data_IF_930553333665
#
_entry.id   IF_930553333665
#
_cell.length_a   1.000
_cell.length_b   1.000
_cell.length_c   1.000
_cell.angle_alpha   90.00
_cell.angle_beta   90.00
_cell.angle_gamma   90.00
#
_symmetry.space_group_name_H-M   'P 1'
#
loop_
_entity.id
_entity.type
_entity.pdbx_description
1 polymer ?
#
# COMPACT_ATOMS: atom_id res chain seq x y z
N UNK A 1 -8.23 24.77 14.64
CA UNK A 1 -9.27 23.76 14.52
C UNK A 1 -9.11 22.71 14.70
N UNK A 2 -9.98 22.41 15.85
CA UNK A 2 -9.70 20.83 16.39
C UNK A 2 -10.26 19.57 15.68
N UNK A 3 -9.48 18.76 14.99
CA UNK A 3 -10.18 17.61 14.54
C UNK A 3 -10.26 16.52 15.53
N UNK A 4 -11.61 15.64 15.70
CA UNK A 4 -12.07 14.50 16.20
C UNK A 4 -11.07 13.15 16.77
N UNK A 5 -10.76 12.98 17.69
CA UNK A 5 -10.01 12.19 17.56
C UNK A 5 -10.85 10.73 17.00
N UNK A 6 -9.72 9.64 16.69
CA UNK A 6 -10.75 8.06 16.52
C UNK A 6 -11.11 7.70 17.64
N UNK A 7 -11.90 6.89 17.58
CA UNK A 7 -13.01 6.18 18.57
C UNK A 7 -13.58 4.38 17.90
N UNK A 8 -13.85 3.84 18.58
CA UNK A 8 -13.85 2.49 18.41
C UNK A 8 -14.74 1.98 17.21
N UNK A 9 -15.91 3.04 17.27
CA UNK A 9 -17.07 3.33 16.54
C UNK A 9 -17.10 4.63 15.39
N UNK A 10 -15.55 5.49 15.25
CA UNK A 10 -15.24 6.28 14.41
C UNK A 10 -13.91 6.30 13.75
N UNK A 11 -13.48 5.94 12.57
CA UNK A 11 -12.35 5.49 11.92
C UNK A 11 -12.69 6.68 10.52
N UNK A 12 -11.28 7.63 10.59
CA UNK A 12 -11.33 8.60 9.58
C UNK A 12 -11.19 8.52 8.28
N UNK A 13 -10.26 6.86 8.58
CA UNK A 13 -10.04 6.30 6.85
C UNK A 13 -11.48 5.28 6.17
N UNK A 14 -12.69 5.58 6.89
CA UNK A 14 -13.60 4.82 6.31
C UNK A 14 -14.52 5.62 6.75
N UNK A 15 -14.79 6.61 6.82
CA UNK A 15 -15.89 7.66 6.93
C UNK A 15 -15.89 8.90 6.07
N UNK A 16 -16.70 9.33 5.28
CA UNK A 16 -16.72 10.82 4.77
C UNK A 16 -17.87 11.14 4.91
N UNK A 17 -17.24 12.50 4.95
CA UNK A 17 -18.50 13.49 5.21
C UNK A 17 -19.11 13.94 3.65
N UNK A 18 -20.70 14.08 4.66
CA UNK A 18 -21.63 14.27 3.12
C UNK A 18 -22.11 13.56 2.65
N UNK A 19 -21.86 11.99 2.67
CA UNK A 19 -22.22 10.87 2.06
C UNK A 19 -23.67 10.15 2.23
N UNK A 20 -24.13 10.61 3.47
CA UNK A 20 -25.59 10.69 4.08
C UNK A 20 -26.38 11.54 3.23
N UNK A 21 -25.77 12.57 3.03
CA UNK A 21 -26.80 14.21 2.80
C UNK A 21 -26.54 13.54 1.04
N UNK A 22 -25.60 13.20 0.77
CA UNK A 22 -25.83 12.92 -1.20
C UNK A 22 -26.34 12.29 -1.10
N UNK A 23 -26.57 10.74 -0.47
CA UNK A 23 -27.49 9.73 -0.67
C UNK A 23 -28.98 10.32 -1.64
N UNK A 24 -29.45 10.56 0.27
CA UNK A 24 -30.74 11.26 0.51
C UNK A 24 -31.11 12.62 -0.30
N UNK A 25 -30.45 13.43 -1.23
CA UNK A 25 -30.88 14.25 -1.61
C UNK A 25 -30.78 14.29 -2.91
N UNK A 26 -29.91 13.60 -3.37
CA UNK A 26 -29.47 12.95 -4.83
C UNK A 26 -30.61 11.97 -5.49
N UNK A 27 -31.43 12.53 -6.28
CA UNK A 27 -32.70 10.81 -6.42
C UNK A 27 -32.16 9.94 -7.49
N UNK A 28 -31.30 10.28 -8.37
CA UNK A 28 -30.38 9.38 -8.83
C UNK A 28 -28.67 9.81 -9.24
N UNK A 29 -28.13 9.44 -8.03
CA UNK A 29 -26.74 9.30 -7.39
C UNK A 29 -25.87 8.33 -9.27
N UNK A 30 -25.27 9.47 -9.81
CA UNK A 30 -24.36 8.75 -10.77
C UNK A 30 -22.85 8.65 -10.67
N UNK A 31 -22.46 10.00 -9.42
CA UNK A 31 -21.15 10.04 -9.19
C UNK A 31 -21.16 10.54 -7.93
N UNK A 32 -19.64 10.54 -7.64
CA UNK A 32 -19.09 11.35 -6.32
C UNK A 32 -18.82 12.66 -6.79
N UNK A 33 -18.41 13.63 -6.33
CA UNK A 33 -17.36 14.54 -6.07
C UNK A 33 -16.38 14.95 -5.23
N UNK A 34 -15.39 13.98 -4.81
CA UNK A 34 -14.33 13.93 -3.49
C UNK A 34 -13.49 14.91 -3.63
N UNK A 35 -13.79 15.97 -2.42
CA UNK A 35 -13.16 16.91 -1.75
C UNK A 35 -12.23 16.67 -0.80
N UNK A 36 -11.19 17.62 -0.69
CA UNK A 36 -10.53 17.71 0.39
C UNK A 36 -11.20 18.12 1.49
N UNK A 37 -12.32 19.20 2.25
CA UNK A 37 -12.54 19.86 3.18
C UNK A 37 -13.86 19.54 3.07
N UNK A 38 -14.71 19.60 4.41
CA UNK A 38 -15.87 19.52 4.89
C UNK A 38 -16.31 20.85 4.26
N UNK A 39 -15.45 22.01 4.50
CA UNK A 39 -16.56 23.12 4.32
C UNK A 39 -16.78 23.59 2.94
N UNK A 40 -15.93 22.56 1.59
CA UNK A 40 -16.33 22.83 0.19
C UNK A 40 -17.54 21.72 0.07
N UNK A 41 -17.73 20.72 0.37
CA UNK A 41 -19.08 19.74 0.61
C UNK A 41 -20.12 20.89 1.04
N UNK A 42 -19.67 21.40 1.66
CA UNK A 42 -21.10 22.72 2.45
C UNK A 42 -21.71 23.91 1.23
N UNK A 43 -20.53 24.40 1.14
CA UNK A 43 -20.10 25.03 -0.24
C UNK A 43 -21.13 24.95 -1.40
N UNK A 44 -20.81 23.83 -1.80
CA UNK A 44 -21.37 22.68 -2.76
C UNK A 44 -22.83 22.03 -2.91
N UNK A 45 -22.96 22.26 -1.77
CA UNK A 45 -24.49 21.75 -1.31
C UNK A 45 -25.39 22.95 -1.59
N UNK A 46 -24.34 24.24 -0.89
CA UNK A 46 -25.22 25.46 -1.13
C UNK A 46 -25.63 25.82 -2.46
N UNK A 47 -25.02 25.58 -3.20
CA UNK A 47 -24.97 25.78 -4.65
C UNK A 47 -25.82 25.15 -5.47
N UNK A 48 -26.74 23.87 -4.55
CA UNK A 48 -27.20 22.77 -5.68
C UNK A 48 -26.53 22.01 -6.05
N UNK A 49 -24.98 21.34 -5.68
CA UNK A 49 -24.09 20.43 -5.75
C UNK A 49 -24.22 19.35 -5.09
N UNK A 50 -25.08 18.59 -5.04
CA UNK A 50 -25.57 18.00 -3.60
C UNK A 50 -24.95 16.20 -3.62
N UNK A 51 -23.96 15.95 -4.19
CA UNK A 51 -23.17 14.60 -4.61
C UNK A 51 -21.48 14.81 -4.39
N UNK A 52 -21.31 16.00 -3.22
CA UNK A 52 -20.04 16.29 -2.69
C UNK A 52 -19.87 15.62 -1.28
N UNK A 53 -18.62 15.04 -1.85
CA UNK A 53 -17.91 13.96 -0.20
C UNK A 53 -16.47 14.63 0.23
N UNK A 54 -15.86 14.46 1.11
CA UNK A 54 -14.91 14.99 2.01
C UNK A 54 -14.69 13.82 3.05
N UNK A 55 -13.25 13.30 2.59
CA UNK A 55 -12.12 13.08 3.87
C UNK A 55 -11.87 13.44 5.10
N UNK A 56 -12.08 12.93 6.41
CA UNK A 56 -11.94 13.51 7.43
C UNK A 56 -10.61 13.85 7.99
N UNK A 57 -9.80 14.88 7.34
CA UNK A 57 -8.86 15.06 7.41
C UNK A 57 -7.64 14.15 7.35
N UNK A 58 -8.04 13.54 6.76
CA UNK A 58 -6.71 12.05 6.01
C UNK A 58 -7.12 11.94 4.78
N UNK A 59 -5.64 11.47 3.82
CA UNK A 59 -5.90 11.20 2.37
C UNK A 59 -6.94 10.21 2.35
N UNK A 60 -7.50 10.82 0.81
CA UNK A 60 -8.14 9.30 0.77
C UNK A 60 -7.88 7.60 0.67
N UNK A 61 -8.37 7.08 1.30
CA UNK A 61 -8.26 5.84 1.50
C UNK A 61 -8.69 5.00 0.43
N UNK A 62 -8.79 3.17 0.56
CA UNK A 62 -8.89 2.43 -0.30
C UNK A 62 -10.39 1.78 0.12
N UNK A 63 -10.73 1.74 1.52
CA UNK A 63 -12.09 1.86 2.29
C UNK A 63 -12.61 3.10 1.39
N UNK A 64 -12.53 4.33 1.52
CA UNK A 64 -13.47 4.72 1.21
C UNK A 64 -13.66 5.04 -0.50
N UNK A 65 -12.60 4.83 -1.03
CA UNK A 65 -13.04 4.48 -2.57
C UNK A 65 -14.03 3.40 -3.07
N UNK A 66 -13.99 2.38 -2.10
CA UNK A 66 -14.49 0.96 -2.34
C UNK A 66 -15.82 1.31 -1.88
N UNK A 67 -16.36 2.02 -0.82
CA UNK A 67 -17.39 2.55 -0.88
C UNK A 67 -18.37 3.44 -1.48
N UNK A 68 -17.81 4.16 -1.92
CA UNK A 68 -18.10 5.05 -3.12
C UNK A 68 -18.50 3.88 -4.14
N UNK A 69 -17.50 3.16 -4.57
CA UNK A 69 -17.81 2.45 -5.96
C UNK A 69 -18.95 1.49 -5.59
N UNK A 70 -19.24 1.33 -4.62
CA UNK A 70 -20.75 0.42 -3.90
C UNK A 70 -21.80 1.41 -4.95
N UNK A 71 -21.55 2.54 -4.64
CA UNK A 71 -22.89 3.08 -4.76
C UNK A 71 -22.99 4.04 -6.36
N UNK A 72 -21.98 4.33 -6.74
CA UNK A 72 -21.46 4.65 -8.06
C UNK A 72 -20.46 4.44 -9.06
N UNK A 73 -20.30 4.61 -10.22
CA UNK A 73 -19.68 4.12 -11.19
C UNK A 73 -18.29 5.09 -11.24
N UNK A 74 -18.88 6.24 -11.29
CA UNK A 74 -17.79 7.52 -11.01
C UNK A 74 -17.59 8.34 -10.20
N UNK A 75 -16.37 8.42 -10.26
CA UNK A 75 -15.52 9.23 -9.02
C UNK A 75 -14.86 10.47 -9.60
N UNK A 76 -14.93 11.43 -9.42
CA UNK A 76 -14.64 13.07 -9.95
C UNK A 76 -13.64 13.48 -8.83
N UNK A 77 -12.42 13.73 -8.61
CA UNK A 77 -11.55 13.65 -7.39
C UNK A 77 -11.33 15.80 -7.91
N UNK A 78 -11.60 16.45 -7.03
CA UNK A 78 -11.08 17.60 -6.91
C UNK A 78 -9.95 18.73 -6.02
N UNK A 79 -9.30 19.28 -6.70
CA UNK A 79 -7.83 19.40 -6.42
C UNK A 79 -7.44 20.65 -6.20
N UNK A 80 -6.83 21.59 -5.37
CA UNK A 80 -5.99 23.32 -5.44
C UNK A 80 -5.37 22.80 -6.35
N UNK A 81 -5.23 23.37 -7.45
CA UNK A 81 -4.04 23.44 -8.60
C UNK A 81 -3.16 23.84 -8.27
N UNK A 82 -2.09 23.76 -6.78
CA UNK A 82 -1.01 23.52 -6.49
C UNK A 82 -0.38 22.50 -6.42
N UNK A 83 0.95 22.52 -5.89
CA UNK A 83 2.02 21.47 -5.80
C UNK A 83 1.14 20.54 -4.79
N UNK A 84 1.46 20.89 -3.83
CA UNK A 84 0.71 20.01 -3.05
C UNK A 84 -1.28 19.30 -3.56
N UNK A 85 -2.01 19.80 -3.92
CA UNK A 85 -3.30 19.05 -4.54
C UNK A 85 -2.67 18.31 -5.77
N UNK A 86 -1.71 18.48 -6.68
CA UNK A 86 -1.00 17.70 -7.88
C UNK A 86 -0.58 16.69 -6.67
N UNK A 87 -0.03 16.92 -5.79
CA UNK A 87 0.93 15.27 -4.91
C UNK A 87 -0.58 14.65 -4.04
N UNK A 88 -1.22 14.97 -3.46
CA UNK A 88 -2.61 14.20 -3.15
C UNK A 88 -3.38 13.62 -4.41
N UNK A 89 -3.48 13.92 -5.49
CA UNK A 89 -3.83 13.54 -6.38
C UNK A 89 -3.18 12.55 -7.00
N UNK A 90 -1.73 12.34 -6.97
CA UNK A 90 -1.52 11.44 -7.44
C UNK A 90 -1.76 10.39 -6.28
N UNK A 91 -1.11 10.51 -4.93
CA UNK A 91 -1.69 9.47 -4.29
C UNK A 91 -3.33 9.11 -4.20
N UNK A 92 -3.93 9.67 -4.32
CA UNK A 92 -5.63 9.51 -4.89
C UNK A 92 -5.43 8.25 -5.81
N UNK A 93 -4.77 8.62 -7.29
CA UNK A 93 -4.63 7.66 -7.82
C UNK A 93 -4.27 6.58 -7.84
N UNK A 94 -3.03 6.38 -6.76
CA UNK A 94 -2.00 5.10 -6.73
C UNK A 94 -3.05 4.17 -5.58
N UNK A 95 -4.20 4.37 -4.97
CA UNK A 95 -4.42 4.05 -3.92
C UNK A 95 -6.03 3.64 -4.95
N UNK A 96 -6.72 4.48 -5.64
CA UNK A 96 -7.56 4.15 -7.03
C UNK A 96 -7.18 3.01 -7.54
N UNK A 97 -5.62 2.53 -8.53
CA UNK A 97 -5.27 1.64 -8.89
C UNK A 97 -5.98 0.04 -8.87
N UNK A 98 -5.80 -0.17 -7.52
CA UNK A 98 -5.55 -1.59 -7.20
C UNK A 98 -7.53 -1.78 -7.53
N UNK A 99 -8.18 -0.76 -7.71
CA UNK A 99 -10.06 -0.90 -7.14
C UNK A 99 -10.48 -0.42 -8.62
N UNK A 100 -9.66 0.03 -9.80
CA UNK A 100 -10.69 -0.02 -11.10
C UNK A 100 -10.87 -1.17 -11.47
N UNK A 101 -11.81 -1.39 -12.49
CA UNK A 101 -12.67 -2.35 -12.53
C UNK A 101 -13.16 -2.04 -14.06
N UNK A 102 -13.81 -3.16 -14.40
CA UNK A 102 -14.48 -2.49 -15.99
C UNK A 102 -16.07 -2.15 -15.59
N UNK A 103 -16.10 -0.60 -15.90
CA UNK A 103 -17.35 -0.14 -15.59
C UNK A 103 -16.87 0.85 -14.59
N UNK A 104 -15.82 0.95 -13.96
CA UNK A 104 -15.15 2.20 -13.10
C UNK A 104 -14.82 3.29 -13.86
N UNK A 105 -14.91 4.22 -13.27
CA UNK A 105 -14.33 5.78 -13.97
C UNK A 105 -14.20 6.89 -12.67
N UNK A 106 -12.51 7.12 -12.48
CA UNK A 106 -11.78 8.00 -12.05
C UNK A 106 -11.57 8.99 -12.74
N UNK A 107 -11.59 10.09 -12.17
CA UNK A 107 -11.43 11.68 -13.11
C UNK A 107 -10.79 12.71 -11.83
N UNK A 108 -9.76 13.35 -12.79
CA UNK A 108 -9.26 14.38 -11.59
C UNK A 108 -9.09 15.65 -11.82
N UNK A 109 -10.02 16.37 -11.53
CA UNK A 109 -10.04 17.94 -11.73
C UNK A 109 -8.91 18.81 -10.76
N UNK A 110 -8.17 19.70 -11.47
CA UNK A 110 -7.48 20.59 -10.93
C UNK A 110 -7.83 21.56 -11.10
N UNK A 111 -8.35 22.77 -9.92
CA UNK A 111 -8.74 23.99 -9.97
C UNK A 111 -7.36 24.89 -10.08
N UNK A 112 -7.39 26.09 -10.46
CA UNK A 112 -6.95 27.17 -10.69
C UNK A 112 -6.29 27.41 -9.46
N UNK A 113 -4.80 27.84 -9.95
CA UNK A 113 -4.31 28.23 -8.78
C UNK A 113 -4.74 29.63 -7.97
N UNK A 114 -4.94 29.18 -6.73
CA UNK A 114 -5.24 29.79 -5.69
C UNK A 114 -7.14 30.01 -5.36
N UNK A 115 -7.55 28.89 -6.20
CA UNK A 115 -8.73 28.82 -6.08
C UNK A 115 -9.34 27.29 -5.20
N UNK A 116 -10.38 27.26 -4.44
CA UNK A 116 -10.81 26.23 -3.51
C UNK A 116 -12.23 25.56 -4.48
N UNK A 117 -12.80 24.53 -4.08
CA UNK A 117 -14.07 24.51 -4.53
C UNK A 117 -15.16 25.62 -3.45
N UNK A 118 -15.16 26.01 -2.92
CA UNK A 118 -15.74 27.41 -2.45
C UNK A 118 -16.05 28.02 -3.38
N UNK A 119 -14.57 28.85 -3.23
CA UNK A 119 -14.59 30.60 -3.79
C UNK A 119 -14.41 30.02 -5.73
N UNK A 120 -14.09 28.49 -5.92
CA UNK A 120 -14.72 28.64 -7.36
C UNK A 120 -16.15 28.40 -7.25
N UNK A 121 -16.87 27.39 -7.00
CA UNK A 121 -18.56 27.67 -7.11
C UNK A 121 -19.06 28.94 -7.22
N UNK A 122 -18.86 29.91 -6.07
CA UNK A 122 -19.09 30.90 -5.67
C UNK A 122 -19.15 32.06 -6.58
N UNK A 123 -17.69 31.91 -7.19
CA UNK A 123 -17.79 32.98 -8.99
C UNK A 123 -18.08 32.51 -9.77
N UNK A 124 -18.14 30.98 -10.25
CA UNK A 124 -18.76 30.63 -11.50
C UNK A 124 -19.95 30.34 -11.72
N UNK A 125 -20.90 29.50 -10.39
CA UNK A 125 -21.86 29.34 -9.98
C UNK A 125 -21.84 27.36 -11.08
N UNK A 126 -22.80 27.03 -10.47
CA UNK A 126 -23.18 25.62 -10.24
C UNK A 126 -23.10 24.96 -12.16
N UNK A 127 -23.56 25.36 -12.95
CA UNK A 127 -23.49 25.13 -14.32
C UNK A 127 -21.85 25.15 -14.97
N UNK A 128 -20.84 26.45 -14.44
CA UNK A 128 -19.75 26.67 -15.46
C UNK A 128 -19.02 25.30 -14.30
N UNK A 129 -19.46 24.91 -12.64
CA UNK A 129 -18.48 24.37 -11.98
C UNK A 129 -18.84 22.77 -12.28
N UNK A 130 -19.96 22.75 -13.22
CA UNK A 130 -20.48 21.16 -13.45
C UNK A 130 -19.64 21.04 -14.83
N UNK A 131 -19.56 21.59 -15.97
CA UNK A 131 -18.75 21.88 -16.66
C UNK A 131 -17.55 21.43 -16.38
N UNK A 132 -16.73 22.54 -15.96
CA UNK A 132 -14.96 21.83 -15.20
C UNK A 132 -15.47 20.18 -14.74
N UNK A 133 -16.19 19.85 -14.38
CA UNK A 133 -16.47 18.44 -13.96
C UNK A 133 -16.19 17.27 -14.97
N UNK A 134 -16.75 17.79 -15.86
CA UNK A 134 -16.99 17.36 -17.08
C UNK A 134 -15.96 17.14 -18.34
N UNK A 135 -15.01 18.42 -18.17
CA UNK A 135 -13.41 17.69 -18.48
C UNK A 135 -12.30 17.41 -17.87
N UNK A 136 -13.05 17.15 -16.44
CA UNK A 136 -11.98 16.56 -15.52
C UNK A 136 -11.03 15.19 -16.31
N UNK A 137 -9.31 15.22 -15.80
CA UNK A 137 -9.08 14.48 -16.87
C UNK A 137 -9.20 13.20 -16.22
N UNK A 138 -9.01 12.09 -17.31
CA UNK A 138 -9.17 10.69 -16.59
C UNK A 138 -8.24 10.24 -16.26
N UNK A 139 -8.35 8.92 -15.19
CA UNK A 139 -7.40 8.20 -14.71
C UNK A 139 -6.42 8.00 -15.60
N UNK A 140 -6.10 7.67 -16.41
CA UNK A 140 -5.16 6.97 -17.66
C UNK A 140 -4.52 8.12 -17.86
N UNK A 141 -5.27 9.36 -18.83
CA UNK A 141 -4.71 9.90 -18.83
C UNK A 141 -3.90 11.25 -17.74
N UNK A 142 -4.14 11.16 -16.52
CA UNK A 142 -3.47 11.83 -15.66
C UNK A 142 -2.35 10.86 -15.28
N UNK A 143 -2.61 9.38 -15.33
CA UNK A 143 -1.27 8.77 -14.94
C UNK A 143 0.09 8.64 -16.26
N UNK A 144 -0.36 8.66 -17.31
CA UNK A 144 0.50 8.51 -18.21
C UNK A 144 1.24 9.78 -18.41
N UNK A 145 0.56 11.29 -18.42
CA UNK A 145 0.89 12.65 -18.46
C UNK A 145 1.92 13.13 -16.91
N UNK A 146 1.80 12.12 -15.87
CA UNK A 146 2.62 12.42 -15.03
C UNK A 146 3.97 11.75 -14.77
N UNK A 147 3.66 10.26 -15.61
CA UNK A 147 4.59 9.29 -15.38
C UNK A 147 5.88 10.03 -16.89
N UNK A 148 5.45 10.80 -18.07
CA UNK A 148 5.92 11.46 -18.67
C UNK A 148 6.70 12.68 -18.58
N UNK A 149 6.53 13.12 -17.44
CA UNK A 149 6.51 15.26 -17.20
C UNK A 149 8.12 15.24 -17.40
N UNK A 150 8.93 14.29 -16.73
CA UNK A 150 10.55 14.10 -16.90
C UNK A 150 11.22 13.46 -17.66
N UNK A 151 10.42 12.68 -18.34
CA UNK A 151 11.10 11.67 -19.26
C UNK A 151 10.83 12.23 -20.77
N UNK A 152 12.13 11.97 -21.30
CA UNK A 152 12.18 11.94 -22.89
C UNK A 152 11.87 10.51 -23.53
N UNK A 153 10.42 10.59 -23.88
CA UNK A 153 10.04 9.18 -24.72
C UNK A 153 10.48 9.53 -25.50
N UNK A 154 11.55 10.09 -26.22
CA UNK A 154 11.92 9.97 -27.57
C UNK A 154 12.82 9.51 -27.70
N UNK A 155 13.48 9.08 -27.06
CA UNK A 155 15.24 8.52 -26.69
C UNK A 155 14.67 6.70 -25.89
N UNK A 156 15.27 5.77 -26.38
CA UNK A 156 15.36 4.44 -25.89
C UNK A 156 15.35 4.55 -24.47
N UNK A 157 15.81 4.68 -23.79
CA UNK A 157 16.49 5.14 -22.18
C UNK A 157 15.38 5.38 -21.56
N UNK A 158 14.78 6.75 -21.99
CA UNK A 158 13.47 7.28 -21.86
C UNK A 158 12.25 6.14 -22.17
N UNK A 159 11.84 5.48 -23.23
CA UNK A 159 11.25 4.66 -23.31
C UNK A 159 11.16 3.61 -22.41
N UNK A 160 12.35 2.93 -21.54
CA UNK A 160 12.59 1.85 -20.95
C UNK A 160 12.09 2.22 -19.23
N UNK A 161 12.50 3.50 -19.03
CA UNK A 161 12.30 4.29 -18.46
C UNK A 161 10.83 4.42 -18.01
N UNK A 162 10.51 4.45 -18.80
CA UNK A 162 8.68 4.77 -18.59
C UNK A 162 7.67 3.35 -18.53
N UNK A 163 8.63 2.27 -18.80
CA UNK A 163 7.88 1.52 -18.94
C UNK A 163 8.26 0.46 -17.12
N UNK A 164 9.30 0.51 -16.74
CA UNK A 164 9.77 0.40 -15.71
C UNK A 164 8.58 1.07 -14.74
N UNK A 165 8.46 2.69 -14.92
CA UNK A 165 7.62 2.77 -13.97
C UNK A 165 6.54 2.83 -14.16
N UNK A 166 5.86 2.52 -14.82
CA UNK A 166 4.22 2.19 -15.37
C UNK A 166 3.94 0.80 -15.35
N UNK A 167 4.58 -0.23 -15.69
CA UNK A 167 4.12 -1.58 -15.85
C UNK A 167 4.03 -2.38 -14.19
N UNK A 168 4.49 -1.81 -12.79
CA UNK A 168 4.32 -2.07 -11.70
C UNK A 168 3.25 -1.40 -11.33
N UNK A 169 2.95 -0.45 -11.32
CA UNK A 169 1.55 0.39 -11.11
C UNK A 169 0.17 -0.25 -11.53
N UNK A 170 0.56 -0.69 -13.62
CA UNK A 170 -0.73 -0.95 -13.66
C UNK A 170 -1.11 -2.49 -13.70
N UNK A 171 0.40 -3.49 -13.02
CA UNK A 171 0.04 -5.05 -12.43
C UNK A 171 -0.92 -4.46 -11.36
N UNK A 172 -0.99 -3.45 -11.03
CA UNK A 172 -1.85 -3.32 -9.46
C UNK A 172 -3.38 -3.37 -9.95
N UNK A 173 -3.83 -3.16 -11.26
CA UNK A 173 -5.20 -3.19 -11.76
C UNK A 173 -5.49 -4.37 -11.63
N UNK A 174 -6.70 -4.84 -11.29
CA UNK A 174 -7.62 -6.37 -11.17
C UNK A 174 -7.22 -6.76 -13.23
N UNK A 175 -7.25 -7.70 -13.31
CA UNK A 175 -7.56 -8.59 -14.53
C UNK A 175 -8.71 -7.58 -14.67
N UNK A 176 -8.47 -7.46 -16.12
CA UNK A 176 -9.76 -6.75 -17.09
C UNK A 176 -9.63 -6.11 -18.45
N UNK A 177 -10.76 -5.43 -19.01
CA UNK A 177 -10.53 -5.65 -20.25
C UNK A 177 -9.81 -3.49 -20.10
N UNK A 178 -9.82 -2.87 -18.78
CA UNK A 178 -9.10 -1.92 -18.55
C UNK A 178 -7.85 -1.78 -18.36
N UNK A 179 -7.19 -3.23 -17.74
CA UNK A 179 -5.97 -3.23 -17.55
C UNK A 179 -5.31 -3.94 -18.72
N UNK A 180 -6.00 -4.49 -19.70
CA UNK A 180 -5.44 -4.29 -20.99
C UNK A 180 -5.30 -3.74 -21.82
N UNK A 181 -5.94 -2.21 -21.58
CA UNK A 181 -6.13 -1.01 -22.53
C UNK A 181 -5.31 -0.08 -21.72
N UNK A 182 -5.18 -0.29 -20.91
CA UNK A 182 -3.89 0.34 -20.07
C UNK A 182 -2.42 -0.21 -20.40
N UNK A 183 -2.38 -1.72 -20.50
CA UNK A 183 -0.87 -2.22 -20.96
C UNK A 183 -0.68 -1.64 -22.58
N UNK A 184 -2.04 -1.45 -23.29
CA UNK A 184 -2.06 -1.38 -24.89
C UNK A 184 -1.61 0.05 -25.03
N UNK A 185 -1.91 1.41 -23.80
CA UNK A 185 -1.91 2.82 -24.32
C UNK A 185 0.01 2.59 -24.01
N UNK A 186 0.35 2.06 -22.85
CA UNK A 186 1.83 2.25 -22.25
C UNK A 186 2.65 1.32 -23.48
N UNK A 187 2.03 0.44 -24.09
CA UNK A 187 3.17 0.08 -25.88
C UNK A 187 2.60 0.76 -26.77
N UNK A 188 2.19 1.77 -27.20
CA UNK A 188 1.63 2.88 -28.31
C UNK A 188 2.88 4.04 -27.80
N UNK A 189 2.66 3.92 -26.21
CA UNK A 189 4.14 5.20 -25.86
C UNK A 189 5.38 4.99 -26.31
N UNK A 190 5.76 3.51 -25.61
CA UNK A 190 7.02 3.17 -25.82
C UNK A 190 7.38 2.47 -27.06
N UNK A 191 6.62 1.85 -27.91
CA UNK A 191 6.71 1.19 -29.20
C UNK A 191 7.05 0.01 -28.97
N UNK A 192 6.85 -0.50 -27.92
CA UNK A 192 7.32 -2.38 -27.31
C UNK A 192 5.85 -3.00 -27.37
N UNK A 193 5.93 -3.81 -27.91
CA UNK A 193 4.77 -4.83 -27.99
C UNK A 193 4.53 -5.18 -26.66
N UNK A 194 2.22 -5.17 -26.74
CA UNK A 194 2.38 -5.59 -24.82
C UNK A 194 2.66 -7.11 -24.36
N UNK A 195 2.67 -7.76 -24.90
CA UNK A 195 3.05 -9.26 -24.78
C UNK A 195 4.89 -9.16 -24.29
N UNK A 196 5.73 -8.23 -24.43
CA UNK A 196 7.34 -7.72 -24.25
C UNK A 196 7.08 -7.34 -23.09
N UNK A 197 5.86 -5.99 -22.64
CA UNK A 197 5.91 -5.34 -21.39
C UNK A 197 6.07 -6.07 -20.37
N UNK A 198 4.84 -7.20 -20.76
CA UNK A 198 4.41 -7.98 -19.20
C UNK A 198 5.15 -8.87 -19.18
N UNK A 199 5.75 -9.90 -20.21
CA UNK A 199 7.18 -10.24 -19.92
C UNK A 199 8.23 -10.27 -19.62
N UNK A 200 8.83 -9.00 -19.98
CA UNK A 200 9.67 -8.03 -18.96
C UNK A 200 9.13 -7.78 -17.42
N UNK A 201 8.02 -7.37 -17.37
CA UNK A 201 7.46 -7.22 -15.63
C UNK A 201 7.44 -8.36 -15.08
N UNK A 202 7.48 -9.78 -15.25
CA UNK A 202 7.35 -10.70 -14.80
C UNK A 202 8.62 -11.21 -14.42
N UNK A 203 9.61 -10.93 -15.47
CA UNK A 203 10.73 -11.42 -15.23
C UNK A 203 11.82 -10.66 -14.30
N UNK A 204 11.24 -9.35 -14.31
CA UNK A 204 11.92 -8.12 -13.14
C UNK A 204 10.92 -8.77 -11.66
N UNK A 205 10.26 -9.02 -11.68
CA UNK A 205 9.18 -9.45 -10.62
C UNK A 205 10.19 -11.04 -9.98
N UNK A 206 10.85 -11.82 -11.09
CA UNK A 206 11.30 -12.81 -10.66
C UNK A 206 12.62 -13.11 -10.60
N UNK A 207 13.21 -11.60 -11.00
CA UNK A 207 14.65 -11.69 -10.25
C UNK A 207 14.78 -11.04 -9.24
N UNK A 208 13.79 -10.58 -8.25
CA UNK A 208 13.42 -10.35 -7.44
C UNK A 208 13.07 -11.83 -5.81
N UNK A 209 13.65 -12.61 -5.67
CA UNK A 209 13.21 -13.94 -5.50
C UNK A 209 14.43 -13.59 -4.60
N UNK A 210 14.66 -13.45 -3.25
CA UNK A 210 15.99 -13.75 -2.85
C UNK A 210 16.54 -15.16 -3.27
N UNK A 211 17.48 -15.82 -3.46
CA UNK A 211 17.91 -16.84 -3.44
C UNK A 211 18.68 -17.58 -2.56
N UNK A 212 17.72 -18.57 -2.09
CA UNK A 212 18.23 -19.35 -1.28
C UNK A 212 19.71 -19.71 -1.41
N UNK A 213 20.25 -19.76 -0.49
CA UNK A 213 21.89 -20.23 -0.36
C UNK A 213 22.00 -21.71 -0.39
N UNK A 214 22.70 -21.74 -1.50
CA UNK A 214 22.98 -23.14 -2.42
C UNK A 214 23.82 -23.88 -1.47
N UNK A 215 23.16 -24.93 -0.74
CA UNK A 215 23.55 -25.99 0.01
C UNK A 215 23.92 -26.80 -1.46
N UNK A 216 25.82 -27.00 -0.91
CA UNK A 216 26.14 -28.06 -1.95
C UNK A 216 25.48 -29.50 -1.68
N UNK A 217 25.73 -30.20 -2.59
CA UNK A 217 25.36 -31.62 -3.44
C UNK A 217 26.08 -32.48 -2.55
N UNK A 218 25.78 -33.34 -1.37
CA UNK A 218 26.20 -34.60 -1.31
C UNK A 218 25.70 -35.90 -1.49
N UNK A 219 26.38 -36.07 -2.56
CA UNK A 219 26.08 -37.64 -3.18
C UNK A 219 25.47 -38.64 -2.33
N UNK A 220 24.11 -39.02 -2.61
CA UNK A 220 24.21 -40.68 -2.13
C UNK A 220 22.81 -41.37 -2.84
N UNK A 221 22.93 -41.81 -4.15
CA UNK A 221 22.42 -43.56 -4.09
C UNK A 221 21.20 -43.50 -4.33
N UNK A 222 20.25 -43.98 -5.73
CA UNK A 222 18.95 -44.40 -5.84
C UNK A 222 19.10 -45.46 -5.57
N UNK A 223 17.69 -45.82 -4.53
CA UNK A 223 16.57 -46.93 -5.51
C UNK A 223 15.14 -46.54 -5.36
N UNK A 224 14.88 -47.61 -6.20
CA UNK A 224 13.73 -47.48 -7.25
C UNK A 224 12.00 -47.98 -6.38
N UNK A 225 11.21 -47.61 -6.98
CA UNK A 225 9.83 -48.15 -6.89
C UNK A 225 8.84 -48.02 -6.19
N UNK A 226 7.92 -47.58 -6.16
CA UNK A 226 6.36 -48.96 -6.14
C UNK A 226 5.46 -48.55 -5.52
N UNK A 227 3.74 -48.70 -6.33
CA UNK A 227 2.95 -49.03 -5.92
C UNK A 227 2.32 -47.66 -5.56
N UNK A 228 0.94 -47.24 -6.12
CA UNK A 228 -0.29 -47.55 -6.44
C UNK A 228 -1.29 -47.94 -5.16
N UNK A 229 -2.45 -46.68 -5.37
CA UNK A 229 -3.56 -47.17 -4.87
C UNK A 229 -4.01 -46.90 -3.22
N UNK A 230 -5.41 -45.79 -3.59
CA UNK A 230 -6.54 -46.14 -3.16
C UNK A 230 -6.89 -45.72 -1.81
N UNK A 231 -7.62 -44.95 -1.60
CA UNK A 231 -8.72 -45.02 -0.45
C UNK A 231 -9.68 -43.83 -0.30
N UNK A 232 -10.33 -43.82 -0.78
CA UNK A 232 -11.91 -42.48 -0.33
C UNK A 232 -12.12 -42.85 0.68
N UNK A 233 -12.25 -41.65 0.98
CA UNK A 233 -14.13 -41.16 2.31
C UNK A 233 -13.40 -40.86 3.28
N UNK A 234 -14.21 -39.39 3.33
CA UNK A 234 -15.01 -39.05 4.72
C UNK A 234 -14.19 -38.42 5.58
N UNK A 235 -14.52 -36.80 6.33
CA UNK A 235 -15.43 -36.03 6.80
C UNK A 235 -14.78 -35.10 7.52
N UNK A 236 -15.67 -33.75 6.89
CA UNK A 236 -16.19 -32.74 7.64
C UNK A 236 -15.19 -31.27 7.23
N UNK A 237 -15.22 -30.85 6.36
CA UNK A 237 -15.09 -29.68 6.75
C UNK A 237 -15.14 -28.39 8.37
N UNK A 238 -13.78 -27.97 8.88
CA UNK A 238 -13.73 -27.13 9.57
C UNK A 238 -12.82 -26.08 9.83
N UNK A 239 -12.49 -24.71 9.20
CA UNK A 239 -11.61 -24.28 9.80
C UNK A 239 -9.87 -24.51 9.44
N UNK A 240 -9.48 -23.94 8.29
CA UNK A 240 -8.26 -23.56 7.57
C UNK A 240 -8.41 -22.01 7.50
N UNK A 241 -7.35 -22.06 8.29
CA UNK A 241 -7.36 -20.03 8.18
C UNK A 241 -6.38 -20.04 6.71
N UNK A 242 -7.08 -19.64 5.76
CA UNK A 242 -6.94 -19.10 4.35
C UNK A 242 -5.59 -18.49 4.03
N UNK A 243 -4.85 -18.97 3.45
CA UNK A 243 -3.77 -18.56 2.47
C UNK A 243 -3.68 -16.76 2.22
N UNK A 244 -4.82 -16.65 2.11
CA UNK A 244 -4.50 -14.83 1.93
C UNK A 244 -4.58 -14.20 3.43
N UNK A 245 -4.61 -14.53 4.28
CA UNK A 245 -4.44 -13.40 5.54
C UNK A 245 -2.67 -13.35 5.53
N UNK A 246 -1.74 -14.67 5.66
CA UNK A 246 -0.36 -14.47 5.78
C UNK A 246 0.39 -13.88 4.68
N UNK A 247 -0.37 -13.58 3.64
CA UNK A 247 0.27 -13.25 2.42
C UNK A 247 -0.04 -11.81 2.64
N UNK A 248 -1.54 -11.40 2.98
CA UNK A 248 -1.38 -9.56 3.49
C UNK A 248 -0.86 -9.17 4.44
N UNK A 249 -0.41 -9.91 6.02
CA UNK A 249 0.35 -9.44 6.75
C UNK A 249 1.39 -9.31 6.33
N UNK A 250 2.16 -10.24 5.42
CA UNK A 250 3.91 -10.28 4.86
C UNK A 250 4.30 -9.03 4.36
N UNK A 251 3.32 -8.97 3.09
CA UNK A 251 3.40 -7.49 2.79
C UNK A 251 2.68 -6.24 3.53
N UNK A 252 2.18 -6.24 4.17
CA UNK A 252 2.25 -5.01 4.89
C UNK A 252 3.40 -5.01 6.15
N UNK A 253 3.80 -6.59 6.38
CA UNK A 253 5.31 -6.12 7.39
C UNK A 253 6.36 -5.54 6.48
N UNK A 254 6.96 -6.28 5.51
CA UNK A 254 7.72 -5.88 4.45
C UNK A 254 7.72 -3.78 3.80
N UNK A 255 6.21 -3.60 3.78
CA UNK A 255 6.06 -2.00 3.58
C UNK A 255 6.34 -1.50 4.86
N UNK A 256 6.29 -1.77 6.27
CA UNK A 256 6.69 -1.35 7.63
C UNK A 256 8.27 -1.16 7.80
N UNK A 257 8.86 -2.11 7.12
CA UNK A 257 10.34 -2.60 7.68
C UNK A 257 10.90 -1.45 6.47
N UNK A 258 10.10 -1.48 5.11
CA UNK A 258 10.71 0.10 4.41
C UNK A 258 10.87 1.02 5.00
N UNK A 259 9.36 1.48 5.22
CA UNK A 259 9.29 3.02 6.01
C UNK A 259 9.90 2.69 7.33
N UNK A 260 10.27 1.90 8.04
CA UNK A 260 11.46 2.02 9.13
C UNK A 260 12.61 2.27 8.64
N UNK A 261 13.25 2.08 7.45
CA UNK A 261 14.31 2.10 6.58
C UNK A 261 14.59 3.69 6.21
N UNK A 262 13.12 4.03 5.21
CA UNK A 262 13.25 5.03 4.91
C UNK A 262 13.35 6.67 5.65
N UNK A 263 13.03 6.30 6.90
CA UNK A 263 13.21 7.37 8.24
C UNK A 263 14.08 6.86 8.88
N UNK A 264 14.97 6.14 9.03
CA UNK A 264 16.45 5.44 9.75
C UNK A 264 17.26 6.63 8.61
N UNK A 265 17.16 6.46 7.14
CA UNK A 265 17.87 7.36 6.21
C UNK A 265 18.04 8.88 6.18
N UNK A 266 16.62 9.13 6.40
CA UNK A 266 16.85 10.36 7.06
C UNK A 266 17.07 11.27 8.47
N UNK A 267 16.80 10.10 9.36
CA UNK A 267 17.07 10.75 10.60
C UNK A 267 17.74 9.47 11.35
N UNK A 268 19.53 9.64 11.41
CA UNK A 268 19.94 8.16 12.00
C UNK A 268 19.58 8.23 13.34
N UNK A 269 19.41 8.91 14.00
CA UNK A 269 18.88 9.53 15.56
C UNK A 269 18.08 8.66 16.26
N UNK A 270 17.32 8.34 14.95
CA UNK A 270 16.24 7.40 16.03
C UNK A 270 16.30 5.97 16.19
N UNK A 271 17.62 5.78 15.86
CA UNK A 271 18.65 4.20 16.15
C UNK A 271 18.37 4.16 17.89
N UNK A 272 18.27 5.42 18.36
CA UNK A 272 18.51 5.22 19.66
C UNK A 272 17.08 4.69 20.38
N UNK A 273 15.91 5.02 19.40
CA UNK A 273 14.58 4.19 20.33
C UNK A 273 14.99 2.48 20.23
N UNK A 274 16.06 1.72 19.54
CA UNK A 274 15.47 0.72 19.76
C UNK A 274 16.73 -0.02 20.98
N UNK A 275 15.91 -0.38 21.81
CA UNK A 275 16.38 -1.48 22.81
C UNK A 275 16.94 -2.33 22.19
N UNK A 276 17.41 -3.50 23.22
CA UNK A 276 18.02 -5.00 22.99
C UNK A 276 16.95 -5.98 23.24
N UNK A 277 15.83 -5.59 23.54
CA UNK A 277 14.14 -6.56 23.64
C UNK A 277 13.39 -6.38 22.53
N UNK A 278 13.49 -4.83 21.40
CA UNK A 278 13.28 -4.39 20.60
C UNK A 278 13.73 -5.21 19.07
N UNK A 279 15.37 -5.15 19.26
CA UNK A 279 16.15 -5.82 18.41
C UNK A 279 15.66 -7.24 18.35
N UNK A 280 16.02 -8.34 19.77
CA UNK A 280 16.15 -9.47 19.84
C UNK A 280 14.27 -10.26 19.48
N UNK A 281 13.28 -9.13 19.14
CA UNK A 281 12.56 -9.58 18.16
C UNK A 281 11.95 -9.16 16.91
N UNK A 282 12.74 -8.42 16.62
CA UNK A 282 12.80 -8.14 14.95
C UNK A 282 13.61 -8.94 14.51
N UNK A 283 14.62 -9.84 15.08
CA UNK A 283 15.93 -10.67 14.52
C UNK A 283 15.37 -11.94 14.11
N UNK A 284 14.31 -12.58 14.96
CA UNK A 284 13.17 -13.53 14.52
C UNK A 284 12.50 -13.57 13.57
N UNK A 285 12.16 -12.00 12.83
CA UNK A 285 11.43 -11.96 11.76
C UNK A 285 12.16 -11.81 10.45
N UNK A 286 11.70 -12.68 9.30
CA UNK A 286 12.39 -12.56 8.15
C UNK A 286 11.74 -11.46 7.25
N UNK A 287 12.67 -10.69 6.94
CA UNK A 287 12.31 -9.56 5.80
C UNK A 287 13.07 -8.31 6.96
N UNK A 288 13.54 -8.35 7.80
CA UNK A 288 14.01 -7.28 8.95
C UNK A 288 15.39 -6.82 8.64
N UNK A 289 15.92 -8.05 8.38
CA UNK A 289 17.64 -8.25 8.23
C UNK A 289 18.21 -6.84 7.98
N UNK A 290 17.94 -6.29 6.65
CA UNK A 290 18.59 -4.79 6.57
C UNK A 290 18.24 -3.62 7.31
N UNK A 291 17.12 -3.69 8.02
CA UNK A 291 16.62 -2.26 8.89
C UNK A 291 17.96 -2.90 9.93
N UNK A 292 17.77 -4.16 10.79
CA UNK A 292 18.84 -4.34 11.82
C UNK A 292 20.65 -4.18 11.35
N UNK A 293 20.57 -4.22 9.96
CA UNK A 293 22.10 -3.81 9.90
C UNK A 293 22.09 -2.67 9.58
N UNK A 294 21.30 -1.66 9.36
CA UNK A 294 21.53 -0.52 9.34
C UNK A 294 21.34 0.30 10.52
N UNK A 295 20.65 -0.09 11.89
CA UNK A 295 20.56 0.18 13.23
C UNK A 295 22.27 -0.21 13.49
N UNK A 296 22.31 -1.63 13.41
CA UNK A 296 24.05 -1.64 14.12
C UNK A 296 24.78 -0.82 13.48
N UNK A 297 24.90 -0.40 12.18
CA UNK A 297 25.97 0.34 11.27
C UNK A 297 25.77 1.58 11.82
N UNK A 298 24.48 1.81 12.13
CA UNK A 298 24.51 3.43 12.86
C UNK A 298 25.12 3.59 14.53
N UNK A 299 24.31 2.56 14.80
CA UNK A 299 24.83 2.61 16.32
C UNK A 299 26.90 2.15 17.09
N UNK A 300 26.78 1.52 16.16
CA UNK A 300 28.51 0.99 15.87
C UNK A 300 29.47 1.81 15.70
N UNK A 301 28.88 2.27 14.90
CA UNK A 301 30.09 3.82 13.78
C UNK A 301 29.25 5.25 14.34
N UNK A 302 28.62 5.50 15.26
CA UNK A 302 28.18 6.85 15.74
C UNK A 302 27.77 7.68 14.24
N UNK A 303 26.93 7.24 13.56
CA UNK A 303 26.46 7.93 12.31
C UNK A 303 25.56 8.59 12.72
N UNK A 304 25.27 9.69 12.89
CA UNK A 304 24.69 11.32 12.45
C UNK A 304 23.82 11.61 11.35
N UNK A 305 24.73 11.19 9.80
CA UNK A 305 24.28 12.14 9.11
C UNK A 305 24.21 11.01 8.02
N UNK A 306 22.68 11.61 7.16
CA UNK A 306 22.36 10.29 6.38
C UNK A 306 23.08 9.99 4.97
N UNK A 307 24.02 11.47 4.34
CA UNK A 307 25.14 10.71 3.56
C UNK A 307 26.18 9.65 4.16
N UNK A 308 26.59 9.77 5.14
CA UNK A 308 27.72 8.90 6.02
C UNK A 308 26.88 7.57 5.81
N UNK A 309 25.70 7.65 6.05
CA UNK A 309 25.23 5.96 6.29
C UNK A 309 25.30 5.60 4.90
N UNK A 310 24.41 5.96 3.86
CA UNK A 310 24.82 5.94 2.37
C UNK A 310 26.11 5.20 1.78
N UNK A 311 26.93 5.89 2.32
CA UNK A 311 28.58 5.82 1.85
C UNK A 311 29.04 4.16 2.30
N UNK A 312 28.53 4.07 3.64
CA UNK A 312 28.63 2.62 4.44
C UNK A 312 28.30 1.50 3.38
N UNK A 313 27.79 2.11 2.31
CA UNK A 313 26.99 0.78 1.86
C UNK A 313 27.37 0.97 0.31
N UNK A 314 28.07 2.11 -0.04
CA UNK A 314 28.65 1.95 -0.98
C UNK A 314 28.91 0.53 -2.11
N UNK A 315 29.41 -0.48 -2.01
CA UNK A 315 29.97 -1.16 -1.95
C UNK A 315 29.47 -2.56 -2.09
N UNK A 316 28.05 -1.89 -1.74
CA UNK A 316 27.08 -3.48 -1.12
C UNK A 316 25.96 -3.35 -2.33
N UNK A 317 24.77 -4.53 -3.03
CA UNK A 317 24.08 -4.45 -3.72
C UNK A 317 22.73 -3.45 -3.23
N UNK A 318 22.53 -3.56 -1.88
CA UNK A 318 21.31 -2.83 -1.31
C UNK A 318 21.71 -1.24 -1.61
N UNK A 319 22.51 -0.67 -2.06
CA UNK A 319 23.27 0.48 -2.28
C UNK A 319 22.39 1.79 -2.96
N UNK A 320 21.77 0.96 -4.48
CA UNK A 320 20.99 1.51 -5.15
C UNK A 320 19.45 1.88 -4.65
N UNK A 321 19.07 0.62 -3.67
CA UNK A 321 17.60 0.68 -2.90
C UNK A 321 17.95 1.60 -2.07
N UNK A 322 18.69 2.16 -0.87
CA UNK A 322 18.97 2.98 0.14
C UNK A 322 18.84 4.04 -0.54
N UNK A 323 19.61 4.25 -1.66
CA UNK A 323 19.75 5.50 -2.57
C UNK A 323 18.36 5.98 -3.24
N UNK A 324 17.59 5.15 -3.61
CA UNK A 324 16.15 5.52 -4.41
C UNK A 324 15.44 5.77 -2.85
N UNK A 325 15.32 4.80 -2.07
CA UNK A 325 14.69 5.45 -1.00
C UNK A 325 14.58 6.57 -0.26
N UNK A 326 16.21 7.47 0.21
CA UNK A 326 16.13 8.61 -0.09
C UNK A 326 15.60 9.72 -0.73
N UNK A 327 15.64 9.79 -2.10
CA UNK A 327 15.55 10.50 -3.26
C UNK A 327 13.84 10.40 -3.06
N UNK A 328 13.10 9.26 -2.69
CA UNK A 328 11.84 9.16 -2.43
C UNK A 328 11.34 10.40 -1.34
N UNK A 329 10.93 11.57 -2.11
CA UNK A 329 9.90 12.27 -1.04
C UNK A 329 8.61 12.12 -0.30
N UNK A 330 9.61 11.82 1.15
CA UNK A 330 8.77 11.14 1.97
C UNK A 330 7.66 12.63 2.29
N UNK A 331 6.73 13.01 2.79
CA UNK A 331 6.43 14.21 3.01
C UNK A 331 5.78 14.11 4.54
N UNK A 332 6.60 13.65 5.02
CA UNK A 332 6.34 13.71 6.78
C UNK A 332 7.33 14.86 7.26
N UNK A 333 6.93 15.91 7.71
CA UNK A 333 7.84 16.76 8.88
C UNK A 333 8.81 16.38 9.56
N UNK A 334 10.45 16.99 9.69
CA UNK A 334 11.23 16.09 10.60
C UNK A 334 10.70 15.88 12.16
N UNK A 335 9.83 16.81 12.25
CA UNK A 335 9.46 16.97 13.67
C UNK A 335 8.72 16.29 14.37
N UNK A 336 7.66 15.24 12.82
CA UNK A 336 6.91 14.08 13.29
C UNK A 336 7.55 12.88 13.52
N UNK A 337 8.92 12.78 12.61
CA UNK A 337 9.80 11.72 12.41
C UNK A 337 9.91 10.48 13.65
N UNK A 338 10.41 11.14 15.15
CA UNK A 338 10.05 10.16 16.21
C UNK A 338 9.17 9.70 16.15
N UNK A 339 7.68 10.50 16.35
CA UNK A 339 6.49 9.54 16.96
C UNK A 339 5.67 8.38 15.87
N UNK A 340 6.56 8.68 15.05
CA UNK A 340 5.94 8.53 13.54
C UNK A 340 6.29 6.85 13.32
N UNK A 341 7.81 6.91 14.27
CA UNK A 341 9.01 5.78 13.82
C UNK A 341 8.85 5.13 15.01
N UNK A 342 8.21 5.85 16.21
CA UNK A 342 7.87 5.05 17.23
C UNK A 342 6.03 4.03 17.16
N UNK A 343 5.29 4.54 15.97
CA UNK A 343 4.31 4.04 15.67
C UNK A 343 4.43 2.93 14.59
N UNK A 344 5.28 2.84 13.38
CA UNK A 344 6.04 1.75 12.91
C UNK A 344 6.81 1.10 13.32
N UNK A 345 7.67 1.22 14.50
CA UNK A 345 7.76 -0.02 15.00
C UNK A 345 7.57 -0.89 16.34
N UNK A 346 5.99 -0.32 16.80
CA UNK A 346 5.30 -0.99 17.80
C UNK A 346 4.16 -1.67 16.81
N UNK A 347 4.05 -1.12 15.23
CA UNK A 347 3.08 -1.78 14.36
C UNK A 347 3.56 -3.40 14.01
N UNK A 348 5.30 -3.05 13.45
CA UNK A 348 6.12 -4.18 13.60
C UNK A 348 6.09 -5.43 14.26
N UNK A 349 6.43 -4.68 15.96
CA UNK A 349 6.52 -5.79 16.99
C UNK A 349 5.23 -6.58 17.04
N UNK A 350 4.01 -5.96 16.88
CA UNK A 350 2.63 -6.83 17.08
C UNK A 350 2.51 -7.51 15.85
N UNK A 351 3.32 -7.15 15.03
CA UNK A 351 2.76 -8.10 13.39
C UNK A 351 3.99 -9.59 13.77
N UNK A 352 5.14 -9.61 14.28
CA UNK A 352 5.86 -10.12 14.84
C UNK A 352 5.28 -10.70 15.86
N UNK A 353 4.92 -10.76 16.83
CA UNK A 353 4.20 -11.07 17.69
C UNK A 353 3.49 -12.14 17.53
N UNK A 354 2.48 -11.79 16.29
CA UNK A 354 1.16 -12.45 16.18
C UNK A 354 2.07 -13.96 14.73
N UNK A 355 2.84 -13.58 13.93
CA UNK A 355 3.40 -14.35 12.83
C UNK A 355 4.24 -15.29 14.15
N UNK A 356 4.78 -15.24 15.25
CA UNK A 356 5.42 -16.18 16.18
C UNK A 356 4.33 -16.73 16.83
N UNK A 357 3.10 -16.31 17.24
CA UNK A 357 2.30 -16.83 17.91
C UNK A 357 1.21 -17.68 16.94
N UNK A 358 1.58 -17.94 15.89
CA UNK A 358 0.92 -18.59 14.48
C UNK A 358 1.75 -19.86 14.32
N UNK A 359 2.93 -19.59 13.96
CA UNK A 359 4.13 -20.75 14.03
C UNK A 359 3.96 -21.65 14.88
N UNK A 360 3.99 -20.72 16.53
CA UNK A 360 4.34 -21.69 17.38
C UNK A 360 2.67 -22.55 17.80
N UNK A 361 1.61 -21.66 17.43
CA UNK A 361 0.34 -22.81 17.28
C UNK A 361 0.12 -23.79 16.26
N UNK A 362 0.74 -23.52 15.36
CA UNK A 362 0.92 -24.43 14.40
C UNK A 362 2.01 -25.56 14.33
N UNK A 363 3.44 -25.78 15.10
CA UNK A 363 4.08 -26.26 15.20
C UNK A 363 3.10 -26.98 16.46
N UNK A 364 2.14 -26.73 17.97
CA UNK A 364 1.87 -27.55 18.71
C UNK A 364 1.20 -28.28 17.85
N UNK A 365 0.12 -27.80 17.08
CA UNK A 365 -0.97 -28.25 16.65
C UNK A 365 -0.76 -29.54 15.83
N UNK A 366 0.92 -29.67 15.20
CA UNK A 366 1.55 -30.27 14.05
C UNK A 366 2.35 -31.65 14.94
N UNK A 367 2.37 -31.57 16.20
CA UNK A 367 3.12 -32.51 17.12
C UNK A 367 2.00 -33.31 17.61
N UNK A 368 2.42 -35.02 17.68
CA UNK A 368 1.50 -35.81 18.36
C UNK A 368 1.31 -35.59 20.24
N UNK A 369 0.14 -35.85 20.58
CA UNK A 369 -0.19 -35.50 22.26
C UNK A 369 1.10 -36.24 23.15
N UNK A 370 1.36 -36.96 22.36
CA UNK A 370 2.85 -38.14 23.59
C UNK A 370 3.70 -37.65 23.11
N UNK A 371 4.20 -36.77 22.14
CA UNK A 371 5.64 -36.33 22.34
C UNK A 371 5.55 -34.89 22.48
N UNK A 372 4.69 -34.26 22.80
CA UNK A 372 4.57 -33.17 23.71
C UNK A 372 5.12 -33.24 24.74
N UNK A 373 5.79 -32.04 25.52
CA UNK A 373 6.00 -31.73 26.89
C UNK A 373 5.09 -30.89 27.60
N UNK A 374 5.04 -31.10 29.20
CA UNK A 374 3.62 -31.10 30.04
C UNK A 374 3.77 -29.29 29.53
N UNK A 375 4.53 -28.57 29.35
CA UNK A 375 4.30 -27.10 29.34
C UNK A 375 3.70 -26.77 28.01
N UNK A 376 3.80 -27.73 27.00
CA UNK A 376 3.14 -27.28 25.69
C UNK A 376 2.12 -27.88 25.41
N UNK A 377 1.67 -29.14 26.68
CA UNK A 377 0.10 -29.49 26.61
C UNK A 377 -0.46 -28.77 27.26
N UNK A 378 0.24 -27.85 28.26
CA UNK A 378 -0.34 -26.54 29.23
C UNK A 378 -0.95 -25.71 28.19
N UNK A 379 -0.34 -25.12 27.47
CA UNK A 379 -0.21 -24.03 26.45
C UNK A 379 -1.07 -24.61 25.09
N UNK A 380 -1.25 -25.78 25.13
CA UNK A 380 -2.52 -25.98 24.31
C UNK A 380 -3.83 -26.41 24.56
N UNK A 381 -3.95 -26.18 26.09
CA UNK A 381 -5.10 -26.63 26.84
C UNK A 381 -5.73 -25.34 26.99
N UNK A 382 -4.79 -23.97 26.92
CA UNK A 382 -4.77 -22.41 27.30
C UNK A 382 -5.60 -22.34 26.06
N UNK A 383 -5.06 -22.38 25.02
CA UNK A 383 -5.64 -21.92 23.62
C UNK A 383 -6.84 -22.57 23.25
N UNK A 384 -7.39 -24.00 23.89
CA UNK A 384 -8.77 -24.26 23.50
C UNK A 384 -9.30 -23.65 24.48
N UNK A 385 -9.03 -23.22 25.38
CA UNK A 385 -9.95 -22.57 26.45
C UNK A 385 -10.14 -20.95 26.00
N UNK A 386 -9.38 -20.64 25.28
CA UNK A 386 -9.52 -19.12 24.50
C UNK A 386 -10.80 -19.12 23.00
N UNK A 387 -10.43 -20.51 22.62
CA UNK A 387 -11.14 -20.69 21.75
C UNK A 387 -12.82 -20.47 22.37
N UNK A 388 -12.77 -21.31 23.26
CA UNK A 388 -14.53 -21.34 23.64
C UNK A 388 -14.87 -20.18 24.20
N UNK A 389 -14.32 -19.01 24.34
CA UNK A 389 -14.86 -18.23 25.24
C UNK A 389 -15.07 -16.84 24.02
N UNK A 390 -14.84 -17.25 22.71
CA UNK A 390 -14.94 -16.32 22.08
C UNK A 390 -16.28 -17.03 20.73
N UNK A 391 -16.97 -17.72 21.20
CA UNK A 391 -18.36 -18.66 20.61
C UNK A 391 -19.64 -17.90 21.74
#
# INVERSE_FOLDING_TARGET
YLNSPETPVFHKGRELYGLFEARKRTQKLTQFLVVEGYMDVVALAQNDINYAVATLGTATSGEHLERMFRLVSRLVFCFDGDNAGRNAAWKALTVALPLMRDGRSARFLFLPDGEDPDSLVRKEGKDKFEWRLDQAQPLPDFFFNKLQADIDIKSLDGKAHLSNLAMPMINEIPSGVFKQLMIEQLSILTGLAADKLVAASASVAARYVPSAPKSKPTKAESVQQGAQETFQQGMSRQDVTSPANSSRENIEFAKLVTMAIAMLLRQPELSQQFDAKIYGRLEASPGSELLLELIHAIVAREISSPLMLLATWQDRPEFDYLRDLIEQEQLLDVSELPEEFTGVINTLLRLTDAQSGQLLRADLLSKPFDEMSESEREMLRNLVKRGQKRK
#
